data_IF_791278990038
#
_entry.id   IF_791278990038
#
_cell.length_a   1.000
_cell.length_b   1.000
_cell.length_c   1.000
_cell.angle_alpha   90.00
_cell.angle_beta   90.00
_cell.angle_gamma   90.00
#
_symmetry.space_group_name_H-M   'P 1'
#
loop_
_entity.id
_entity.type
_entity.pdbx_description
1 polymer ?
#
# COMPACT_ATOMS: atom_id res chain seq x y z
N UNK A 1 -33.67 -13.64 -5.11
CA UNK A 1 -32.66 -13.90 -3.66
C UNK A 1 -32.68 -12.18 -3.31
N UNK A 2 -32.64 -11.05 -4.53
CA UNK A 2 -31.65 -10.03 -4.60
C UNK A 2 -31.90 -9.38 -3.04
N UNK A 3 -33.99 -8.52 -2.94
CA UNK A 3 -34.30 -7.99 -2.44
C UNK A 3 -33.92 -8.94 -0.43
N UNK A 4 -34.38 -10.57 -0.56
CA UNK A 4 -33.77 -11.00 0.75
C UNK A 4 -32.10 -11.31 0.68
N UNK A 5 -31.57 -10.87 -0.46
CA UNK A 5 -29.87 -11.10 0.69
C UNK A 5 -29.36 -9.43 0.67
N UNK A 6 -30.35 -8.46 0.30
CA UNK A 6 -30.11 -7.03 0.84
C UNK A 6 -30.71 -7.24 2.38
N UNK A 7 -31.72 -7.54 2.65
CA UNK A 7 -32.27 -7.53 3.82
C UNK A 7 -31.43 -8.64 5.00
N UNK A 8 -30.72 -9.69 4.57
CA UNK A 8 -30.00 -10.27 5.41
C UNK A 8 -28.71 -9.91 5.42
N UNK A 9 -28.16 -8.98 4.57
CA UNK A 9 -27.13 -8.38 4.17
C UNK A 9 -25.82 -9.37 3.62
N UNK A 10 -26.26 -10.09 2.57
CA UNK A 10 -25.71 -10.99 1.95
C UNK A 10 -25.04 -10.95 0.80
N UNK A 11 -23.66 -10.86 0.52
CA UNK A 11 -23.42 -10.69 -1.15
C UNK A 11 -23.12 -12.11 -1.98
N UNK A 12 -24.08 -12.62 -2.83
CA UNK A 12 -24.34 -13.85 -3.13
C UNK A 12 -23.77 -13.50 -4.57
N UNK A 13 -23.00 -14.39 -5.15
CA UNK A 13 -22.65 -14.35 -6.46
C UNK A 13 -24.18 -15.09 -7.93
N UNK A 14 -24.38 -14.69 -8.72
CA UNK A 14 -25.52 -15.09 -9.45
C UNK A 14 -24.85 -16.16 -9.85
N UNK A 15 -25.56 -17.28 -10.25
CA UNK A 15 -25.07 -18.72 -11.08
C UNK A 15 -23.78 -19.66 -10.07
N UNK A 16 -23.39 -20.53 -10.23
CA UNK A 16 -22.40 -21.19 -10.02
C UNK A 16 -21.22 -20.29 -9.74
N UNK A 17 -21.02 -20.29 -8.43
CA UNK A 17 -19.77 -19.63 -8.02
C UNK A 17 -18.14 -19.65 -8.87
N UNK A 18 -18.05 -20.70 -8.80
CA UNK A 18 -17.01 -21.60 -9.35
C UNK A 18 -16.60 -21.43 -10.99
N UNK A 19 -17.86 -21.67 -11.87
CA UNK A 19 -17.98 -21.38 -13.09
C UNK A 19 -17.47 -19.64 -13.13
N UNK A 20 -17.99 -19.13 -12.80
CA UNK A 20 -18.24 -17.56 -12.77
C UNK A 20 -16.94 -17.15 -12.59
N UNK A 21 -15.95 -17.37 -11.38
CA UNK A 21 -14.57 -17.25 -10.92
C UNK A 21 -13.68 -17.86 -11.77
N UNK A 22 -14.19 -18.94 -12.82
CA UNK A 22 -13.64 -19.09 -13.95
C UNK A 22 -13.61 -18.23 -14.90
N UNK A 23 -14.49 -17.94 -15.44
CA UNK A 23 -14.73 -17.74 -16.41
C UNK A 23 -14.39 -15.74 -16.23
N UNK A 24 -14.13 -15.23 -14.89
CA UNK A 24 -13.83 -13.54 -14.82
C UNK A 24 -13.21 -13.52 -13.14
N UNK A 25 -11.78 -13.93 -13.33
CA UNK A 25 -11.37 -14.24 -11.78
C UNK A 25 -11.59 -12.51 -10.80
N UNK A 26 -11.78 -11.83 -11.44
CA UNK A 26 -12.08 -10.24 -10.55
C UNK A 26 -12.90 -10.57 -10.01
N UNK A 27 -13.92 -11.17 -10.54
CA UNK A 27 -15.21 -11.58 -9.59
C UNK A 27 -15.17 -11.33 -7.62
N UNK A 28 -13.68 -12.42 -7.79
CA UNK A 28 -13.31 -12.63 -6.04
C UNK A 28 -13.14 -11.29 -5.65
N UNK A 29 -12.33 -10.46 -6.03
CA UNK A 29 -11.97 -9.14 -6.08
C UNK A 29 -13.36 -8.00 -5.40
N UNK A 30 -14.44 -8.33 -6.77
CA UNK A 30 -15.52 -7.59 -6.20
C UNK A 30 -16.42 -8.01 -5.32
N UNK A 31 -16.47 -9.39 -5.10
CA UNK A 31 -17.08 -10.11 -4.08
C UNK A 31 -17.01 -9.41 -2.42
N UNK A 32 -15.71 -9.33 -2.65
CA UNK A 32 -14.70 -8.82 -1.31
C UNK A 32 -14.72 -7.16 -1.17
N UNK A 33 -14.73 -6.46 -2.08
CA UNK A 33 -14.58 -4.92 -2.12
C UNK A 33 -16.36 -5.18 -1.56
N UNK A 34 -17.18 -5.47 -2.13
CA UNK A 34 -18.63 -4.93 -1.73
C UNK A 34 -19.22 -5.41 -0.58
N UNK A 35 -18.57 -6.69 -0.13
CA UNK A 35 -18.38 -7.06 1.06
C UNK A 35 -18.29 -6.61 2.05
N UNK A 36 -16.94 -5.54 2.07
CA UNK A 36 -16.31 -4.54 2.88
C UNK A 36 -17.08 -3.02 2.41
N UNK A 37 -16.84 -2.69 1.71
CA UNK A 37 -17.94 -1.47 1.42
C UNK A 37 -19.32 -1.47 2.13
N UNK A 38 -20.48 -2.32 1.88
CA UNK A 38 -21.57 -2.35 2.08
C UNK A 38 -22.12 -3.04 3.64
N UNK A 39 -20.20 -3.65 4.52
CA UNK A 39 -20.27 -4.21 5.87
C UNK A 39 -21.01 -4.91 5.77
N UNK A 40 -21.75 -5.92 4.18
CA UNK A 40 -21.95 -7.12 4.46
C UNK A 40 -21.22 -8.41 4.03
N UNK A 41 -21.69 -9.55 4.47
CA UNK A 41 -20.80 -10.86 4.80
C UNK A 41 -21.42 -11.65 2.92
N UNK A 42 -20.30 -12.33 3.09
CA UNK A 42 -20.32 -13.07 1.85
C UNK A 42 -20.81 -14.46 1.66
N UNK A 43 -21.83 -14.91 1.26
CA UNK A 43 -22.59 -15.95 1.64
C UNK A 43 -21.68 -17.12 1.54
N UNK A 44 -21.66 -18.21 1.86
CA UNK A 44 -20.98 -19.51 2.25
C UNK A 44 -20.87 -20.03 1.08
N UNK A 45 -21.70 -20.10 0.20
CA UNK A 45 -22.00 -20.51 -1.24
C UNK A 45 -20.72 -19.97 -2.15
N UNK A 46 -20.60 -18.58 -2.12
CA UNK A 46 -19.73 -17.65 -3.26
C UNK A 46 -18.78 -17.36 -2.38
N UNK A 47 -18.26 -18.06 -0.87
CA UNK A 47 -17.46 -17.72 -0.20
C UNK A 47 -16.17 -18.82 -0.14
N UNK A 48 -16.85 -20.03 -0.36
CA UNK A 48 -16.18 -21.11 -0.60
C UNK A 48 -14.92 -21.67 -1.34
N UNK A 49 -15.66 -21.14 -2.84
CA UNK A 49 -14.56 -21.16 -3.78
C UNK A 49 -13.26 -20.20 -3.74
N UNK A 50 -13.38 -19.41 -2.96
CA UNK A 50 -12.52 -17.56 -3.63
C UNK A 50 -10.77 -18.37 -2.94
N UNK A 51 -10.84 -18.87 -1.88
CA UNK A 51 -9.56 -19.43 -1.19
C UNK A 51 -8.83 -20.64 -2.31
N UNK A 52 -9.70 -21.41 -2.88
CA UNK A 52 -9.23 -22.25 -3.53
C UNK A 52 -8.43 -21.62 -5.13
N UNK A 53 -9.63 -20.78 -5.45
CA UNK A 53 -9.35 -20.61 -6.67
C UNK A 53 -8.20 -19.17 -7.07
N UNK A 54 -8.31 -18.41 -5.87
CA UNK A 54 -7.34 -17.40 -5.20
C UNK A 54 -6.13 -17.10 -6.57
N UNK A 55 -5.44 -17.86 -6.89
CA UNK A 55 -4.49 -18.43 -7.82
C UNK A 55 -4.57 -17.70 -9.13
N UNK A 56 -6.14 -18.07 -9.38
CA UNK A 56 -6.50 -17.86 -10.41
C UNK A 56 -6.06 -15.86 -11.06
N UNK A 57 -6.11 -15.36 -10.26
CA UNK A 57 -6.09 -13.69 -10.18
C UNK A 57 -4.54 -13.40 -10.94
N UNK A 58 -3.75 -14.24 -10.79
CA UNK A 58 -2.26 -14.40 -11.55
C UNK A 58 -2.61 -14.47 -13.22
N UNK A 59 -3.35 -14.76 -13.87
CA UNK A 59 -4.36 -14.98 -15.53
C UNK A 59 -4.80 -14.03 -15.72
N UNK A 60 -5.40 -12.97 -15.00
CA UNK A 60 -5.68 -11.36 -14.91
C UNK A 60 -4.46 -11.17 -15.91
N UNK A 61 -4.86 -10.24 -16.79
CA UNK A 61 -3.73 -8.84 -17.06
C UNK A 61 -3.58 -8.08 -16.28
N UNK A 62 -2.16 -7.41 -16.03
CA UNK A 62 -1.86 -6.62 -15.14
C UNK A 62 -2.60 -4.97 -14.84
N UNK A 63 -2.48 -4.75 -15.86
CA UNK A 63 -3.44 -3.66 -16.03
C UNK A 63 -4.54 -3.53 -15.21
N UNK A 64 -6.06 -4.79 -15.76
CA UNK A 64 -7.14 -4.74 -14.73
C UNK A 64 -6.75 -5.04 -13.40
N UNK A 65 -5.81 -5.45 -13.07
CA UNK A 65 -5.31 -5.68 -11.85
C UNK A 65 -5.23 -4.39 -11.35
N UNK A 66 -4.72 -3.58 -11.81
CA UNK A 66 -3.82 -2.20 -11.09
C UNK A 66 -5.18 -1.43 -10.87
N UNK A 67 -6.05 -1.54 -11.81
CA UNK A 67 -7.58 -0.66 -11.50
C UNK A 67 -8.32 -1.48 -10.84
N UNK A 68 -8.36 -2.45 -10.60
CA UNK A 68 -8.86 -3.03 -9.03
C UNK A 68 -8.38 -2.70 -7.56
N UNK A 69 -6.87 -2.86 -7.82
CA UNK A 69 -6.17 -2.74 -6.97
C UNK A 69 -6.52 -1.32 -6.07
N UNK A 70 -6.77 -0.27 -7.24
CA UNK A 70 -7.27 1.07 -6.55
C UNK A 70 -8.40 1.37 -5.82
N UNK A 71 -9.38 0.22 -6.80
CA UNK A 71 -11.22 0.29 -6.47
C UNK A 71 -10.83 -0.20 -4.85
N UNK A 72 -10.33 -1.45 -4.47
CA UNK A 72 -9.97 -2.08 -3.31
C UNK A 72 -9.43 -1.04 -2.07
N UNK A 73 -8.41 -0.84 -2.15
CA UNK A 73 -7.72 0.27 -1.48
C UNK A 73 -7.63 1.53 -0.82
N UNK A 74 -8.55 2.01 -2.37
CA UNK A 74 -8.28 3.64 -2.50
C UNK A 74 -9.81 3.84 -2.63
N UNK A 75 -10.69 3.38 -2.11
CA UNK A 75 -12.38 3.74 -1.87
C UNK A 75 -12.89 4.10 -0.68
N UNK A 76 -11.90 4.34 0.30
CA UNK A 76 -12.55 4.91 1.40
C UNK A 76 -12.69 3.37 2.32
N UNK A 77 -12.68 1.90 1.91
CA UNK A 77 -13.30 1.31 2.78
C UNK A 77 -11.73 -0.03 2.82
N UNK A 78 -10.26 0.79 2.36
CA UNK A 78 -9.21 -0.06 1.77
C UNK A 78 -8.73 -0.75 3.26
N UNK A 79 -8.78 -0.32 4.56
CA UNK A 79 -8.58 -1.17 6.05
C UNK A 79 -9.25 -2.32 5.66
N UNK A 80 -10.69 -2.71 5.90
CA UNK A 80 -11.77 -3.04 5.63
C UNK A 80 -11.51 -4.49 5.33
N UNK A 81 -11.34 -3.72 3.32
CA UNK A 81 -11.15 -4.45 1.97
C UNK A 81 -9.66 -5.63 2.26
N UNK A 82 -8.56 -4.73 2.64
CA UNK A 82 -6.88 -5.80 3.26
C UNK A 82 -7.32 -6.59 4.25
N UNK A 83 -8.05 -6.43 5.37
CA UNK A 83 -8.47 -7.67 6.15
C UNK A 83 -9.39 -8.94 5.53
N UNK A 84 -10.38 -8.46 4.55
CA UNK A 84 -10.82 -9.69 4.05
C UNK A 84 -10.15 -10.33 2.81
N UNK A 85 -9.32 -9.60 1.85
CA UNK A 85 -8.38 -9.80 1.03
C UNK A 85 -6.99 -10.73 1.40
N UNK A 86 -6.85 -10.41 2.88
CA UNK A 86 -5.99 -11.61 3.38
C UNK A 86 -6.81 -12.63 3.69
N UNK A 87 -7.66 -12.69 4.71
CA UNK A 87 -8.25 -13.52 5.58
C UNK A 87 -8.90 -14.94 3.51
N UNK A 88 -9.52 -14.27 2.60
CA UNK A 88 -9.76 -14.70 1.49
C UNK A 88 -8.67 -15.44 0.85
N UNK A 89 -7.08 -15.51 1.08
CA UNK A 89 -5.47 -15.22 0.34
C UNK A 89 -5.86 -14.99 -1.07
N UNK A 90 -6.65 -13.91 -1.07
CA UNK A 90 -6.43 -12.58 -2.65
C UNK A 90 -5.75 -11.29 -2.34
N UNK A 91 -4.94 -11.65 -1.20
CA UNK A 91 -3.43 -10.14 -0.85
C UNK A 91 -2.39 -10.87 -1.88
N UNK A 92 -2.16 -11.95 -1.46
CA UNK A 92 -1.09 -12.49 -2.20
C UNK A 92 -0.85 -13.02 -3.51
N UNK A 93 -2.07 -13.58 -4.50
CA UNK A 93 -1.78 -12.97 -5.81
C UNK A 93 -1.21 -11.37 -6.67
N UNK A 94 -1.78 -10.60 -5.74
CA UNK A 94 -1.64 -9.14 -5.95
C UNK A 94 -0.47 -8.67 -5.29
N UNK A 95 -0.03 -8.75 -3.90
CA UNK A 95 1.09 -8.26 -3.85
C UNK A 95 2.13 -9.59 -3.46
N UNK A 96 2.76 -9.94 -3.96
CA UNK A 96 3.28 -11.34 -3.65
C UNK A 96 4.75 -10.64 -3.18
N UNK A 97 5.28 -9.17 -3.65
CA UNK A 97 6.49 -8.85 -2.75
C UNK A 97 6.39 -8.75 -1.36
N UNK A 98 4.92 -7.99 -1.36
CA UNK A 98 4.62 -7.74 0.31
C UNK A 98 4.90 -9.05 1.54
N UNK A 99 3.39 -9.74 0.32
CA UNK A 99 3.33 -11.46 0.96
C UNK A 99 4.59 -12.17 1.45
N UNK A 100 5.77 -11.73 1.15
CA UNK A 100 6.66 -12.74 1.11
C UNK A 100 7.52 -12.38 2.80
N UNK A 101 7.19 -11.23 2.76
CA UNK A 101 7.60 -10.45 4.45
C UNK A 101 6.21 -10.58 5.55
N UNK A 102 6.07 -11.13 5.44
CA UNK A 102 4.81 -11.17 6.17
C UNK A 102 5.35 -12.41 7.46
N UNK A 103 4.66 -11.61 8.25
CA UNK A 103 5.68 -12.72 9.90
C UNK A 103 4.30 -13.53 10.25
N UNK A 104 4.86 -14.68 10.96
CA UNK A 104 3.80 -15.09 11.50
C UNK A 104 2.73 -14.98 12.59
N UNK A 105 3.08 -13.85 13.30
CA UNK A 105 3.02 -13.21 14.38
C UNK A 105 1.81 -11.67 13.89
N UNK A 106 1.76 -11.57 13.23
CA UNK A 106 0.71 -10.43 12.38
C UNK A 106 1.48 -9.33 12.36
N UNK A 107 2.11 -8.92 13.06
CA UNK A 107 2.05 -7.57 13.84
C UNK A 107 4.09 -6.53 13.59
N UNK A 108 4.22 -7.39 12.10
CA UNK A 108 5.34 -6.38 12.13
C UNK A 108 5.41 -5.21 11.79
N UNK A 109 6.20 -4.18 11.65
CA UNK A 109 6.41 -3.08 11.10
C UNK A 109 5.71 -2.77 9.83
N UNK A 110 6.09 -3.56 8.61
CA UNK A 110 5.31 -3.67 7.28
C UNK A 110 3.42 -3.90 7.98
N UNK A 111 3.09 -4.68 8.91
CA UNK A 111 1.93 -5.37 8.33
C UNK A 111 1.39 -3.81 9.47
N UNK A 112 1.40 -3.34 10.79
CA UNK A 112 1.41 -2.09 10.88
C UNK A 112 1.60 -0.95 9.91
N UNK A 113 2.43 -0.71 9.44
CA UNK A 113 2.59 0.21 7.94
C UNK A 113 1.12 0.55 7.36
N UNK A 114 0.76 -0.94 6.32
CA UNK A 114 -0.12 -1.18 5.21
C UNK A 114 -1.61 -0.80 6.20
N UNK A 115 -1.83 -1.31 7.61
CA UNK A 115 -3.02 -1.42 8.19
C UNK A 115 -2.94 0.46 8.58
N UNK A 116 -2.25 0.89 9.31
CA UNK A 116 -2.05 2.76 9.29
C UNK A 116 -2.21 3.10 7.97
N UNK A 117 -1.53 3.36 7.06
CA UNK A 117 -1.63 3.75 5.84
C UNK A 117 -3.33 3.31 4.97
N UNK A 118 -3.62 2.23 5.08
CA UNK A 118 -5.32 2.08 4.68
C UNK A 118 -6.20 2.64 5.13
N UNK A 119 -5.80 2.80 6.90
CA UNK A 119 -6.88 3.65 7.59
C UNK A 119 -6.82 5.30 7.97
N UNK A 120 -5.64 5.70 7.44
CA UNK A 120 -5.28 7.11 7.16
C UNK A 120 -6.11 7.23 5.54
N UNK A 121 -5.78 6.61 4.45
CA UNK A 121 -6.50 6.52 2.97
C UNK A 121 -7.78 6.77 3.76
N UNK A 122 -8.38 6.11 4.60
CA UNK A 122 -9.94 6.03 4.47
C UNK A 122 -10.72 6.62 4.87
N UNK A 123 -9.93 7.79 6.16
CA UNK A 123 -10.21 8.70 6.89
C UNK A 123 -10.37 10.17 6.15
N UNK A 124 -9.48 10.12 5.24
CA UNK A 124 -8.84 11.11 4.40
C UNK A 124 -10.30 10.95 2.88
N UNK A 125 -10.43 10.43 2.68
CA UNK A 125 -11.59 9.65 1.35
C UNK A 125 -12.72 10.03 2.27
N UNK A 126 -13.38 9.48 3.62
CA UNK A 126 -14.27 10.02 3.87
C UNK A 126 -14.72 11.43 4.85
N UNK A 127 -13.03 12.27 4.34
CA UNK A 127 -13.60 13.92 4.78
C UNK A 127 -13.18 14.61 3.36
N UNK A 128 -13.99 13.83 2.01
CA UNK A 128 -13.34 14.60 0.94
C UNK A 128 -12.23 14.99 -0.01
N UNK A 129 -11.18 14.53 1.40
CA UNK A 129 -10.06 14.75 0.38
C UNK A 129 -9.05 13.93 -0.70
N UNK A 130 -8.24 14.41 -1.47
CA UNK A 130 -7.65 13.75 -2.53
C UNK A 130 -6.76 13.16 -1.84
N UNK A 131 -6.43 12.02 -2.55
CA UNK A 131 -5.23 10.33 -1.80
C UNK A 131 -4.94 10.79 -3.40
N UNK A 132 -3.29 10.42 -2.74
CA UNK A 132 -2.62 10.22 -4.26
C UNK A 132 -1.98 8.63 -4.01
N UNK A 133 -2.32 8.11 -5.22
CA UNK A 133 -1.70 6.79 -5.29
C UNK A 133 -0.33 6.31 -5.38
N UNK A 134 0.02 7.19 -5.72
CA UNK A 134 1.64 7.08 -5.39
C UNK A 134 2.21 6.92 -3.67
N UNK A 135 1.45 7.68 -2.85
CA UNK A 135 1.63 7.64 -1.41
C UNK A 135 1.45 6.66 -0.90
N UNK A 136 0.28 5.82 -0.97
CA UNK A 136 0.03 4.38 -0.87
C UNK A 136 1.16 3.51 -1.34
N UNK A 137 1.38 2.89 -2.40
CA UNK A 137 2.53 2.34 -2.97
C UNK A 137 3.91 2.52 -2.30
N UNK A 138 4.04 3.41 -1.86
CA UNK A 138 5.19 4.02 -1.64
C UNK A 138 5.65 3.77 -0.03
N UNK A 139 4.37 3.52 0.59
CA UNK A 139 4.33 3.15 2.30
C UNK A 139 4.07 2.21 2.05
N UNK A 140 3.56 1.27 1.14
CA UNK A 140 3.23 -0.37 1.00
C UNK A 140 4.61 -1.17 0.82
N UNK A 141 5.39 -0.63 -0.03
CA UNK A 141 6.66 -1.14 -0.27
C UNK A 141 7.84 -0.64 0.20
N UNK A 142 7.20 0.15 1.84
CA UNK A 142 8.49 0.98 2.35
C UNK A 142 9.49 -0.43 2.79
N UNK A 143 9.02 -1.19 3.44
CA UNK A 143 9.95 -1.96 4.34
C UNK A 143 10.30 -3.00 3.49
N UNK A 144 9.26 -3.85 2.41
CA UNK A 144 10.36 -4.57 1.28
C UNK A 144 11.49 -3.79 0.38
N UNK A 145 11.28 -2.55 0.07
CA UNK A 145 12.52 -1.59 -0.08
C UNK A 145 13.27 -1.58 0.76
N UNK A 146 13.42 -1.45 2.19
CA UNK A 146 14.71 -1.58 3.33
C UNK A 146 15.34 -2.87 3.29
N UNK A 147 14.85 -3.55 3.40
CA UNK A 147 15.10 -5.17 2.93
C UNK A 147 15.81 -5.29 2.16
N UNK A 148 15.37 -5.70 0.80
CA UNK A 148 16.12 -5.26 -0.63
C UNK A 148 17.22 -4.73 -0.07
N UNK A 149 17.54 -3.39 0.07
CA UNK A 149 18.64 -2.37 0.04
C UNK A 149 19.74 -2.58 1.02
N UNK A 150 18.92 -2.92 2.13
CA UNK A 150 20.14 -3.87 3.24
C UNK A 150 20.64 -5.10 2.54
N UNK A 151 20.19 -5.91 1.86
CA UNK A 151 20.66 -7.84 1.56
C UNK A 151 21.71 -7.25 0.35
N UNK A 152 21.22 -6.07 -0.85
CA UNK A 152 22.15 -5.43 -1.59
C UNK A 152 23.43 -5.06 -1.48
N UNK A 153 23.17 -4.11 -0.68
CA UNK A 153 24.57 -3.17 0.02
C UNK A 153 25.69 -4.22 0.86
N UNK A 154 24.80 -5.61 1.68
CA UNK A 154 25.75 -6.95 2.53
C UNK A 154 26.91 -7.22 1.40
N UNK A 155 25.76 -8.08 -0.14
CA UNK A 155 26.07 -8.84 -0.55
C UNK A 155 26.79 -8.62 -1.65
N UNK A 156 26.98 -7.01 -2.59
CA UNK A 156 27.69 -6.81 -3.51
C UNK A 156 28.61 -5.37 -2.82
N UNK A 157 28.53 -5.25 -1.96
CA UNK A 157 29.86 -4.16 -1.54
C UNK A 157 29.30 -2.72 -1.43
N UNK A 158 28.20 -2.23 -2.11
CA UNK A 158 27.81 -1.10 -2.53
C UNK A 158 27.56 -0.02 -1.96
N UNK A 159 27.86 1.14 -1.94
CA UNK A 159 27.40 2.05 -0.77
C UNK A 159 25.56 1.80 -0.83
N UNK A 160 25.83 2.56 0.31
CA UNK A 160 24.29 2.19 1.01
C UNK A 160 22.97 2.90 -0.09
N UNK A 161 23.48 4.23 -0.55
CA UNK A 161 22.75 4.87 -1.37
C UNK A 161 22.38 4.17 -2.80
N UNK A 162 23.59 3.84 -3.10
CA UNK A 162 23.46 2.88 -4.41
C UNK A 162 22.46 1.85 -4.43
N UNK A 163 22.87 0.78 -3.96
CA UNK A 163 22.26 -0.22 -3.04
C UNK A 163 20.28 0.22 -3.15
N UNK A 164 20.40 1.26 -2.25
CA UNK A 164 18.54 1.73 -1.55
C UNK A 164 18.05 2.17 -3.51
N UNK A 165 18.91 2.68 -4.64
CA UNK A 165 18.61 3.11 -5.95
C UNK A 165 18.42 1.74 -6.84
N UNK A 166 19.19 0.75 -6.46
CA UNK A 166 18.96 -0.51 -7.18
C UNK A 166 17.56 -1.39 -6.21
N UNK A 167 17.52 -1.19 -5.17
CA UNK A 167 16.61 -2.32 -4.65
C UNK A 167 15.13 -1.50 -5.37
N UNK A 168 15.19 0.03 -5.13
CA UNK A 168 13.73 0.32 -5.56
C UNK A 168 13.26 0.40 -7.19
N UNK A 169 14.46 -0.21 -7.63
CA UNK A 169 14.22 -0.84 -9.34
C UNK A 169 13.63 -1.73 -8.86
N UNK A 170 14.40 -3.06 -8.27
CA UNK A 170 13.86 -4.51 -8.43
C UNK A 170 12.05 -4.55 -7.59
N UNK A 171 12.67 -3.84 -6.54
CA UNK A 171 11.12 -3.78 -6.29
C UNK A 171 9.80 -3.49 -6.84
N UNK A 172 9.92 -2.13 -7.75
CA UNK A 172 8.90 -1.56 -8.21
C UNK A 172 8.79 -2.46 -9.57
N UNK A 173 9.90 -3.03 -9.96
CA UNK A 173 10.01 -4.02 -11.44
C UNK A 173 8.78 -5.32 -11.36
N UNK A 174 9.11 -5.86 -9.68
CA UNK A 174 8.59 -6.96 -9.68
C UNK A 174 7.07 -6.63 -9.04
N UNK A 175 6.85 -5.82 -8.61
CA UNK A 175 5.57 -5.16 -8.10
C UNK A 175 4.92 -4.80 -10.00
N UNK A 176 5.91 -4.40 -10.66
CA UNK A 176 4.99 -3.70 -11.98
C UNK A 176 4.40 -5.38 -12.70
N UNK A 177 5.37 -6.83 -12.38
CA UNK A 177 4.88 -7.44 -13.21
C UNK A 177 3.93 -8.44 -12.59
N UNK A 178 2.86 -8.11 -11.41
CA UNK A 178 1.84 -8.13 -11.19
C UNK A 178 0.19 -6.86 -11.19
N UNK A 179 1.01 -5.55 -10.97
CA UNK A 179 -0.08 -4.96 -10.98
C UNK A 179 0.35 -3.92 -11.76
N UNK A 180 0.37 -3.53 -13.20
CA UNK A 180 0.75 -2.31 -14.17
C UNK A 180 1.13 -0.88 -13.34
N UNK A 181 1.73 -0.85 -12.82
CA UNK A 181 2.02 0.36 -12.13
C UNK A 181 2.27 1.39 -13.21
N UNK A 182 1.55 2.20 -13.02
CA UNK A 182 2.21 3.36 -14.57
C UNK A 182 3.26 4.23 -14.22
N UNK A 183 4.43 4.09 -15.20
CA UNK A 183 5.24 5.32 -15.06
C UNK A 183 5.31 6.43 -14.58
N UNK A 184 4.18 6.92 -14.55
CA UNK A 184 4.08 8.55 -13.65
C UNK A 184 3.67 7.86 -12.11
N UNK A 185 3.16 7.33 -12.13
CA UNK A 185 3.19 6.70 -10.54
C UNK A 185 4.21 6.40 -9.75
N UNK A 186 5.23 5.02 -10.55
CA UNK A 186 6.52 4.56 -10.43
C UNK A 186 7.50 5.73 -10.00
N UNK A 187 7.78 6.32 -10.77
CA UNK A 187 8.39 8.07 -10.61
C UNK A 187 8.35 8.53 -9.02
N UNK A 188 7.12 8.92 -9.23
CA UNK A 188 6.52 9.80 -7.55
C UNK A 188 6.78 8.74 -6.53
N UNK A 189 6.90 7.40 -6.39
CA UNK A 189 7.07 6.64 -5.52
C UNK A 189 8.48 6.95 -5.25
N UNK A 190 9.31 6.21 -6.18
CA UNK A 190 11.12 6.75 -6.80
C UNK A 190 11.55 8.19 -5.79
N UNK A 191 10.74 9.24 -5.89
CA UNK A 191 11.14 10.80 -5.60
C UNK A 191 10.61 10.43 -3.89
N UNK A 192 9.48 10.43 -3.51
CA UNK A 192 9.32 10.08 -2.30
C UNK A 192 10.29 8.93 -1.19
N UNK A 193 10.41 8.11 -1.76
CA UNK A 193 11.87 7.23 -1.09
C UNK A 193 13.03 7.81 -1.37
N UNK A 194 13.43 8.16 -2.18
CA UNK A 194 14.56 9.38 -2.39
C UNK A 194 14.85 10.31 -1.48
N UNK A 195 13.51 11.05 -0.96
CA UNK A 195 13.90 12.30 -0.23
C UNK A 195 13.72 11.55 0.99
N UNK A 196 13.41 10.41 1.42
CA UNK A 196 13.96 9.43 3.05
C UNK A 196 15.30 9.42 3.58
N UNK A 197 16.02 9.65 2.19
CA UNK A 197 17.28 9.53 2.48
C UNK A 197 17.95 10.77 2.38
N UNK A 198 16.97 11.56 2.38
CA UNK A 198 18.06 13.47 2.43
C UNK A 198 17.21 14.11 3.74
N UNK A 199 15.94 13.21 4.42
CA UNK A 199 15.67 14.19 5.18
C UNK A 199 16.10 14.37 6.33
N UNK A 200 17.52 12.75 6.59
CA UNK A 200 18.17 13.49 7.90
C UNK A 200 18.99 14.49 7.82
N UNK A 201 19.23 14.84 6.64
CA UNK A 201 20.41 16.24 6.51
C UNK A 201 19.58 17.78 6.81
N UNK A 202 19.34 18.19 7.89
CA UNK A 202 18.56 19.22 8.02
C UNK A 202 19.33 20.42 8.52
N UNK A 203 20.41 20.79 7.30
CA UNK A 203 21.36 21.78 7.62
C UNK A 203 21.16 22.73 6.66
N UNK A 204 21.16 24.38 6.89
CA UNK A 204 21.12 25.59 6.54
C UNK A 204 20.13 25.08 5.20
N UNK A 205 20.41 25.57 4.17
CA UNK A 205 20.01 26.14 2.59
C UNK A 205 19.39 24.69 2.13
N UNK A 206 20.00 23.20 2.68
CA UNK A 206 19.49 22.52 1.86
C UNK A 206 18.22 21.79 2.60
N UNK A 207 17.67 21.88 3.76
CA UNK A 207 16.18 21.74 4.07
C UNK A 207 15.27 22.71 3.75
N UNK A 208 15.82 24.19 3.24
CA UNK A 208 14.68 25.01 2.26
C UNK A 208 14.49 24.03 1.18
N UNK A 209 15.74 23.62 -0.08
CA UNK A 209 15.66 23.26 -1.00
C UNK A 209 14.54 21.86 -1.53
N UNK A 210 14.83 21.03 0.16
CA UNK A 210 14.26 19.93 0.64
C UNK A 210 12.56 20.50 0.78
N UNK A 211 12.25 21.29 1.31
CA UNK A 211 10.57 21.52 1.30
C UNK A 211 9.79 22.12 0.56
N UNK A 212 10.96 22.65 -0.61
CA UNK A 212 10.10 23.45 -1.23
C UNK A 212 10.19 21.80 -2.79
N UNK A 213 10.56 20.84 -2.99
CA UNK A 213 10.36 19.72 -3.19
C UNK A 213 8.51 19.54 -3.67
N UNK A 214 7.98 19.50 -4.78
CA UNK A 214 6.77 19.44 -5.01
C UNK A 214 6.27 17.95 -4.53
N UNK A 215 7.21 16.74 -4.04
CA UNK A 215 6.86 15.61 -3.47
C UNK A 215 7.39 15.57 -1.86
N UNK A 216 7.58 16.43 -1.11
CA UNK A 216 8.07 17.14 0.06
C UNK A 216 6.90 16.80 0.84
N UNK A 217 5.84 16.66 1.18
CA UNK A 217 4.20 16.43 1.37
C UNK A 217 4.36 15.20 1.59
N UNK A 218 4.30 14.12 0.90
CA UNK A 218 4.30 12.85 0.58
C UNK A 218 5.79 12.52 1.43
N UNK A 219 7.07 13.00 1.32
CA UNK A 219 8.03 11.90 2.20
C UNK A 219 7.97 12.28 3.41
N UNK A 220 7.35 13.65 3.83
CA UNK A 220 7.05 14.09 5.24
C UNK A 220 5.73 13.00 6.04
N UNK A 221 5.10 12.82 4.88
CA UNK A 221 3.72 12.31 5.77
C UNK A 221 4.26 10.39 5.97
N UNK A 222 4.76 10.12 4.71
CA UNK A 222 5.40 8.82 5.06
C UNK A 222 6.70 8.85 6.53
N UNK A 223 7.50 9.84 6.56
CA UNK A 223 8.68 9.57 7.62
C UNK A 223 7.48 9.57 9.11
N UNK A 224 6.56 10.19 8.70
CA UNK A 224 5.54 10.09 10.30
C UNK A 224 5.04 9.19 10.22
N UNK A 225 4.68 8.19 9.00
CA UNK A 225 4.25 6.95 9.68
C UNK A 225 5.33 5.98 10.10
N UNK A 226 6.52 6.15 9.47
CA UNK A 226 7.52 5.32 9.80
C UNK A 226 7.75 5.53 11.46
N UNK A 227 8.01 6.93 12.13
CA UNK A 227 7.90 7.36 13.04
C UNK A 227 7.43 7.08 14.08
N UNK A 228 5.38 6.83 14.48
CA UNK A 228 5.10 5.84 14.57
C UNK A 228 4.72 4.33 14.77
N UNK A 229 4.89 4.20 13.56
CA UNK A 229 5.19 2.74 13.70
C UNK A 229 6.55 1.92 14.21
N UNK A 230 7.78 2.02 14.18
CA UNK A 230 8.90 1.55 14.22
C UNK A 230 9.05 2.42 15.96
N UNK A 231 8.66 3.33 15.96
CA UNK A 231 8.32 3.70 17.76
C UNK A 231 9.62 4.09 18.24
N UNK A 232 10.54 4.55 17.02
CA UNK A 232 11.95 4.75 16.92
C UNK A 232 12.20 6.90 17.64
N UNK A 233 12.70 6.78 18.46
CA UNK A 233 13.08 8.28 19.47
C UNK A 233 13.66 9.37 18.35
N UNK A 234 14.33 8.65 17.61
CA UNK A 234 15.42 9.61 16.43
C UNK A 234 14.33 9.96 15.60
N UNK A 235 13.46 8.80 14.57
CA UNK A 235 12.55 9.30 13.97
C UNK A 235 11.62 10.11 14.53
N UNK A 236 10.61 9.81 15.53
CA UNK A 236 10.20 10.62 16.10
C UNK A 236 10.61 12.24 16.33
N UNK A 237 11.45 12.72 16.87
CA UNK A 237 12.42 13.66 16.57
C UNK A 237 12.89 14.41 15.74
N UNK A 238 13.11 13.32 14.24
CA UNK A 238 13.23 14.12 13.10
C UNK A 238 11.79 14.06 12.20
N UNK A 239 10.71 13.72 12.60
CA UNK A 239 9.18 13.87 12.21
C UNK A 239 8.92 15.34 12.71
N UNK A 240 9.29 15.66 14.17
CA UNK A 240 8.80 16.70 14.87
C UNK A 240 9.74 17.99 14.65
N UNK A 241 10.75 17.63 14.27
CA UNK A 241 11.48 18.68 14.03
C UNK A 241 11.28 19.22 12.58
N UNK A 242 10.93 18.97 11.25
CA UNK A 242 10.18 18.95 9.78
C UNK A 242 8.61 19.48 9.94
N UNK A 243 8.03 18.90 11.47
CA UNK A 243 6.71 19.12 11.32
C UNK A 243 6.50 21.13 11.88
N UNK A 244 7.76 21.06 12.83
CA UNK A 244 7.98 22.59 13.34
C UNK A 244 8.38 23.84 12.46
N UNK A 245 9.28 22.94 11.39
CA UNK A 245 10.22 23.73 10.36
C UNK A 245 9.22 24.14 9.20
N UNK A 246 8.34 22.94 8.84
CA UNK A 246 7.61 23.68 7.85
C UNK A 246 6.32 24.68 7.97
N UNK A 247 5.84 24.66 8.80
CA UNK A 247 5.23 26.00 9.64
C UNK A 247 5.57 27.20 10.26
N UNK A 248 6.84 27.14 10.46
CA UNK A 248 7.37 28.59 11.24
C UNK A 248 7.82 29.83 10.12
N UNK A 249 7.35 30.59 10.67
CA UNK A 249 7.68 31.58 9.78
C UNK A 249 9.15 32.20 9.34
N UNK A 250 9.58 32.74 8.01
CA UNK A 250 11.41 32.51 7.78
C UNK A 250 12.52 33.40 8.83
N UNK A 251 11.92 33.87 9.80
CA UNK A 251 13.06 34.10 11.16
C UNK A 251 13.20 33.19 12.26
N UNK A 252 12.07 31.99 12.16
CA UNK A 252 12.17 31.15 13.04
C UNK A 252 12.55 29.78 12.50
N UNK A 253 12.89 29.74 10.87
CA UNK A 253 13.47 28.55 10.15
C UNK A 253 14.81 28.73 9.84
#
# INVERSE_FOLDING_TARGET
>A
GGMQDLKDGLIRLIGTPETRYREDPVRMLRAVRFAAKLSMRISPETAEPIPRLATLINDVPPARLFEEALKLLQAGYGYETYKLLREYSLFQPLFPTITRCFTENGDSPMERMIAQVLKNTDTRIHNDMRVNPAFLFAAMFWYPLLEAAQRIAQESGLAYYDAFALAANDVLDEACRTLAIPKRITTLVRDIWQLQLRMSRRQGKRAWKLMEHPKFRAAFDLLSLCAEIERNQELQRLAQWWGEFQVSAPPEQ
#
